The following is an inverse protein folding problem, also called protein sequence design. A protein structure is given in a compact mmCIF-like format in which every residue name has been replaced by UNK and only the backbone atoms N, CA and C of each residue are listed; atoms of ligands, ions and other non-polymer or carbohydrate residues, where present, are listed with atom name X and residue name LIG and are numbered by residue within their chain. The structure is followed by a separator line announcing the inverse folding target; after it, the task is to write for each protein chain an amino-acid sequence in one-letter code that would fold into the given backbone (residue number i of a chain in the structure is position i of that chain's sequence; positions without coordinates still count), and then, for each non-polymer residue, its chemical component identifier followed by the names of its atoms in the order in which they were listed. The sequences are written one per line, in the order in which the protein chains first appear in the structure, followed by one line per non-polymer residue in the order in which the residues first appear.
data_IF_621875762119
#
_entry.id   IF_621875762119
#
_cell.length_a   1.000
_cell.length_b   1.000
_cell.length_c   1.000
_cell.angle_alpha   90.00
_cell.angle_beta   90.00
_cell.angle_gamma   90.00
#
_symmetry.space_group_name_H-M   'P 1'
#
loop_
_entity.id
_entity.type
_entity.pdbx_description
1 polymer ?
#
# COMPACT_ATOMS: atom_id res chain seq x y z
N UNK A 1 -20.79 -6.84 25.61
CA UNK A 1 -21.21 -5.96 24.42
C UNK A 1 -19.74 -6.29 23.67
N UNK A 2 -19.74 -6.33 22.69
CA UNK A 2 -18.09 -5.89 21.84
C UNK A 2 -17.82 -5.29 22.07
N UNK A 3 -16.29 -5.55 21.96
CA UNK A 3 -15.42 -4.01 22.04
C UNK A 3 -14.71 -3.75 20.44
N UNK A 4 -14.79 -2.70 20.26
CA UNK A 4 -14.22 -2.33 18.68
C UNK A 4 -12.90 -2.91 19.09
N UNK A 5 -12.03 -3.57 17.64
CA UNK A 5 -11.01 -3.90 17.53
C UNK A 5 -9.53 -3.35 18.16
N UNK A 6 -9.91 -2.06 17.47
CA UNK A 6 -8.27 -1.19 18.22
C UNK A 6 -8.41 -1.00 19.38
N UNK A 7 -9.87 -0.84 20.47
CA UNK A 7 -10.06 -0.81 21.79
C UNK A 7 -9.43 -2.10 22.43
N UNK A 8 -9.69 -3.53 21.93
CA UNK A 8 -9.27 -4.38 22.52
C UNK A 8 -8.19 -4.91 22.36
N UNK A 9 -7.08 -4.56 21.42
CA UNK A 9 -5.48 -3.87 20.85
C UNK A 9 -5.21 -3.28 22.13
N UNK A 10 -5.68 -2.20 22.28
CA UNK A 10 -5.04 -1.36 23.14
C UNK A 10 -4.64 -1.97 24.54
N UNK A 11 -6.19 -2.57 25.22
CA UNK A 11 -6.20 -3.38 26.36
C UNK A 11 -4.89 -4.65 26.33
N UNK A 12 -4.92 -5.09 25.05
CA UNK A 12 -3.81 -6.68 25.03
C UNK A 12 -2.31 -5.80 25.02
N UNK A 13 -2.07 -4.59 24.34
CA UNK A 13 -1.10 -4.35 24.38
C UNK A 13 -0.62 -4.06 25.98
N UNK A 14 -1.72 -3.21 26.85
CA UNK A 14 -1.23 -2.78 27.77
C UNK A 14 -1.22 -3.52 29.18
N UNK A 15 -1.43 -5.27 28.81
CA UNK A 15 -1.57 -6.12 29.81
C UNK A 15 -0.06 -6.92 29.64
N UNK A 16 -0.31 -7.78 28.53
CA UNK A 16 0.93 -8.16 27.66
C UNK A 16 1.79 -7.73 27.32
N UNK A 17 2.10 -7.06 26.39
CA UNK A 17 2.94 -6.57 25.72
C UNK A 17 3.93 -5.61 26.01
N UNK A 18 3.93 -5.02 27.52
CA UNK A 18 4.78 -4.50 28.36
C UNK A 18 6.37 -3.87 27.79
N UNK A 19 7.09 -5.11 27.15
CA UNK A 19 8.06 -5.16 26.99
C UNK A 19 8.50 -5.35 25.35
N UNK A 20 7.23 -5.02 24.60
CA UNK A 20 7.35 -4.50 23.57
C UNK A 20 7.21 -3.04 23.06
N UNK A 21 8.28 -2.05 22.32
CA UNK A 21 7.95 -0.69 21.93
C UNK A 21 7.17 -0.64 20.58
N UNK A 22 7.09 -1.94 19.59
CA UNK A 22 7.16 -1.58 18.39
C UNK A 22 5.51 -2.33 18.27
N UNK A 23 4.51 -1.49 17.44
CA UNK A 23 3.58 -2.37 16.98
C UNK A 23 3.20 -2.02 15.55
N UNK A 24 3.28 -3.57 15.08
CA UNK A 24 1.97 -3.06 12.89
C UNK A 24 1.02 -3.50 13.21
N UNK A 25 0.16 -2.81 12.94
CA UNK A 25 -1.18 -2.27 12.98
C UNK A 25 -1.87 -2.84 11.36
N UNK A 26 -2.00 -3.97 10.58
CA UNK A 26 -2.25 -4.65 9.37
C UNK A 26 -3.53 -3.42 8.73
N UNK A 27 -3.99 -3.44 7.73
CA UNK A 27 -5.15 -2.56 7.31
C UNK A 27 -6.27 -2.48 8.14
N UNK A 28 -6.68 -1.35 8.91
CA UNK A 28 -7.82 -1.18 9.93
C UNK A 28 -8.38 -0.18 9.40
N UNK A 29 -8.63 0.09 8.01
CA UNK A 29 -9.41 0.87 7.07
C UNK A 29 -10.58 0.15 6.03
N UNK A 30 -12.08 1.01 6.06
CA UNK A 30 -13.08 0.46 5.39
C UNK A 30 -11.99 -0.31 4.14
N UNK A 31 -12.50 -1.61 3.77
CA UNK A 31 -11.94 -2.37 2.59
C UNK A 31 -13.33 -3.54 2.06
N UNK A 32 -13.06 -3.46 0.83
CA UNK A 32 -13.82 -4.52 0.47
C UNK A 32 -13.69 -5.99 -0.25
N UNK A 33 -12.03 -6.22 0.56
CA UNK A 33 -11.55 -7.42 0.04
C UNK A 33 -9.91 -8.14 0.76
N UNK A 34 -9.39 -9.02 0.44
CA UNK A 34 -7.83 -8.94 0.54
C UNK A 34 -7.57 -8.71 2.24
N UNK A 35 -8.03 -9.35 2.82
CA UNK A 35 -7.82 -8.77 4.69
C UNK A 35 -7.95 -7.08 4.63
N UNK A 36 -8.50 -6.87 4.41
CA UNK A 36 -8.10 -4.77 4.32
C UNK A 36 -7.18 -4.77 3.69
N UNK A 37 -6.46 -4.84 2.16
CA UNK A 37 -5.72 -4.92 1.19
C UNK A 37 -6.25 -3.93 0.33
N UNK A 38 -7.96 -4.14 -0.21
CA UNK A 38 -8.68 -3.52 -0.89
C UNK A 38 -9.44 -2.25 0.02
N UNK A 39 -8.61 -1.10 -0.08
CA UNK A 39 -8.99 -0.01 0.84
C UNK A 39 -9.82 1.03 -0.13
N UNK A 40 -11.26 1.14 0.76
CA UNK A 40 -12.16 2.04 0.27
C UNK A 40 -11.44 3.31 0.21
N UNK A 41 -11.49 3.68 1.90
CA UNK A 41 -11.26 4.99 2.63
C UNK A 41 -9.90 5.14 3.20
N UNK A 42 -9.08 5.99 2.62
CA UNK A 42 -7.31 5.88 3.49
C UNK A 42 -7.74 6.65 4.49
N UNK A 43 -8.78 7.52 4.71
CA UNK A 43 -8.77 8.50 5.95
C UNK A 43 -9.91 8.36 7.24
N UNK A 44 -10.09 6.84 6.88
CA UNK A 44 -11.59 6.17 8.03
C UNK A 44 -11.05 4.99 8.32
N UNK A 45 -11.09 4.92 9.53
CA UNK A 45 -11.16 3.88 10.21
C UNK A 45 -12.20 2.72 10.16
N UNK A 46 -12.10 1.79 9.54
CA UNK A 46 -13.41 0.50 9.52
C UNK A 46 -14.23 0.62 11.12
N UNK A 47 -15.76 0.59 10.83
CA UNK A 47 -16.48 0.79 11.77
C UNK A 47 -16.37 -0.17 13.09
N UNK A 48 -16.12 -1.27 12.81
CA UNK A 48 -15.80 -2.87 13.66
C UNK A 48 -14.52 -2.21 14.64
N UNK A 49 -13.49 -1.51 13.82
CA UNK A 49 -12.55 -1.54 14.50
C UNK A 49 -11.91 -0.61 15.05
N UNK A 50 -12.80 0.37 15.13
CA UNK A 50 -12.74 1.78 16.14
C UNK A 50 -12.82 3.23 15.49
N UNK A 51 -12.02 4.41 15.74
CA UNK A 51 -11.72 5.36 15.46
C UNK A 51 -10.12 5.72 15.24
N UNK A 52 -9.68 7.10 14.79
CA UNK A 52 -8.96 7.36 15.10
C UNK A 52 -8.24 7.94 16.43
N UNK A 53 -8.88 8.08 17.20
CA UNK A 53 -8.70 8.26 18.98
C UNK A 53 -8.54 6.82 19.13
N UNK A 54 -8.60 6.33 18.89
CA UNK A 54 -8.21 4.77 19.57
C UNK A 54 -7.36 4.52 19.12
N UNK A 55 -6.48 4.39 17.75
CA UNK A 55 -5.54 4.77 17.37
C UNK A 55 -4.42 5.89 17.99
N UNK A 56 -4.74 6.52 18.30
CA UNK A 56 -4.19 7.44 18.85
C UNK A 56 -3.76 7.43 20.45
N UNK A 57 -4.29 6.81 20.76
CA UNK A 57 -4.42 6.01 22.31
C UNK A 57 -3.02 4.88 22.25
N UNK A 58 -2.85 3.83 21.09
CA UNK A 58 -1.97 2.88 21.00
C UNK A 58 -0.56 4.03 21.00
N UNK A 59 -0.39 5.09 19.72
CA UNK A 59 0.29 5.52 19.39
C UNK A 59 1.29 6.16 20.34
N UNK A 60 0.15 6.56 21.41
CA UNK A 60 0.88 7.58 22.24
C UNK A 60 1.51 6.77 23.51
N UNK A 61 1.81 5.51 23.50
CA UNK A 61 2.38 4.52 24.04
C UNK A 61 3.45 3.61 23.43
N UNK A 62 3.03 3.33 22.21
CA UNK A 62 3.61 1.99 20.95
C UNK A 62 4.20 2.77 19.99
N UNK A 63 5.75 3.01 19.53
CA UNK A 63 5.47 3.16 18.09
C UNK A 63 4.77 2.39 17.07
N UNK A 64 3.96 2.84 16.29
CA UNK A 64 2.83 2.12 15.41
C UNK A 64 3.59 2.30 13.94
N UNK A 65 3.78 1.18 13.71
CA UNK A 65 3.79 0.81 11.70
C UNK A 65 2.06 0.73 11.19
N UNK A 66 2.21 1.29 10.05
CA UNK A 66 1.00 1.51 9.48
C UNK A 66 0.72 0.88 8.07
N UNK A 67 0.23 -0.01 7.02
CA UNK A 67 0.67 -0.24 6.00
C UNK A 67 0.33 1.48 5.18
N UNK A 68 0.93 1.16 4.05
CA UNK A 68 0.46 2.55 2.76
C UNK A 68 0.29 1.26 2.00
N UNK A 69 -0.77 1.08 1.20
CA UNK A 69 -1.51 1.12 0.09
C UNK A 69 -1.74 1.68 -1.17
N UNK A 70 -0.64 1.88 -1.69
CA UNK A 70 -0.05 2.94 -2.79
C UNK A 70 -0.32 2.33 -4.04
N UNK A 71 0.29 0.93 -4.19
CA UNK A 71 -0.06 0.43 -5.63
C UNK A 71 -1.84 0.21 -6.10
N UNK A 72 -2.63 -0.13 -5.56
CA UNK A 72 -3.79 -0.35 -5.64
C UNK A 72 -4.85 0.58 -4.81
N UNK A 73 -6.28 0.34 -5.36
CA UNK A 73 -7.01 0.63 -4.12
C UNK A 73 -8.47 -0.23 -4.56
N UNK A 74 -9.87 -0.55 -3.76
CA UNK A 74 -10.96 -0.92 -4.05
C UNK A 74 -11.71 -0.30 -5.22
N UNK A 75 -12.19 -1.37 -6.05
CA UNK A 75 -13.21 -1.39 -7.09
C UNK A 75 -14.20 0.09 -6.73
N UNK A 76 -14.73 -0.45 -5.59
CA UNK A 76 -15.52 0.27 -4.61
C UNK A 76 -15.08 1.67 -3.82
N UNK A 77 -13.72 1.73 -4.34
CA UNK A 77 -13.04 3.63 -3.89
C UNK A 77 -13.53 4.74 -4.66
N UNK A 78 -13.84 5.64 -3.60
CA UNK A 78 -14.71 7.00 -4.88
C UNK A 78 -14.00 7.77 -5.76
N UNK A 79 -12.66 7.41 -5.96
CA UNK A 79 -11.62 7.74 -7.03
C UNK A 79 -11.63 6.59 -8.00
N UNK A 80 -11.97 5.46 -7.65
CA UNK A 80 -12.35 5.26 -8.95
C UNK A 80 -14.11 4.81 -9.60
N UNK A 81 -14.65 5.23 -8.64
CA UNK A 81 -16.44 5.70 -8.77
C UNK A 81 -16.13 6.82 -10.06
N UNK A 82 -14.89 8.27 -9.11
CA UNK A 82 -15.34 8.84 -10.07
C UNK A 82 -14.40 8.65 -11.66
N UNK A 83 -13.24 7.81 -11.35
CA UNK A 83 -12.51 7.86 -12.49
C UNK A 83 -13.45 6.89 -13.63
N UNK A 84 -15.10 6.24 -13.50
CA UNK A 84 -15.59 5.85 -14.26
C UNK A 84 -16.68 6.61 -14.35
N UNK A 85 -16.91 7.67 -14.39
CA UNK A 85 -17.50 8.65 -14.08
C UNK A 85 -17.36 10.48 -15.19
N UNK A 86 -15.94 9.95 -14.87
CA UNK A 86 -15.13 10.99 -15.32
C UNK A 86 -15.06 12.38 -14.77
N UNK A 87 -15.81 11.94 -13.43
CA UNK A 87 -15.39 13.20 -12.09
C UNK A 87 -14.09 13.38 -11.34
N UNK A 88 -13.86 14.83 -10.71
CA UNK A 88 -12.43 14.88 -10.27
C UNK A 88 -13.27 15.10 -8.79
N UNK A 89 -11.86 14.44 -7.85
CA UNK A 89 -10.43 13.87 -7.92
C UNK A 89 -10.73 12.37 -8.50
N UNK A 90 -10.11 11.61 -9.51
CA UNK A 90 -9.74 10.57 -9.84
C UNK A 90 -9.89 10.56 -11.46
N UNK A 91 -10.54 11.10 -11.97
CA UNK A 91 -10.62 11.32 -13.69
C UNK A 91 -9.86 10.40 -13.95
N UNK A 92 -8.34 10.78 -13.81
CA UNK A 92 -7.40 9.89 -14.67
C UNK A 92 -5.80 9.14 -13.66
N UNK A 93 -6.94 9.18 -12.83
CA UNK A 93 -5.83 8.27 -11.32
C UNK A 93 -5.68 6.77 -11.85
N UNK A 94 -6.51 6.25 -12.62
CA UNK A 94 -6.27 4.79 -13.16
C UNK A 94 -5.55 4.48 -14.42
N UNK A 95 -5.13 2.95 -14.89
CA UNK A 95 -4.54 2.92 -16.04
C UNK A 95 -5.51 2.64 -16.98
N UNK A 96 -6.29 3.40 -17.99
CA UNK A 96 -7.10 2.80 -18.88
C UNK A 96 -6.66 2.48 -20.38
N UNK A 97 -6.56 1.09 -20.22
CA UNK A 97 -6.41 0.65 -21.88
C UNK A 97 -7.44 0.19 -23.01
N UNK A 98 -7.00 -0.06 -24.15
CA UNK A 98 -8.13 -0.57 -24.60
C UNK A 98 -8.15 -1.79 -25.03
N UNK A 99 -6.89 -2.24 -25.00
CA UNK A 99 -6.42 -3.65 -25.04
C UNK A 99 -5.15 -4.35 -24.57
N UNK A 100 -5.42 -5.30 -24.55
CA UNK A 100 -3.89 -6.60 -23.51
C UNK A 100 -2.35 -6.21 -24.41
N UNK A 101 -2.22 -5.14 -25.65
CA UNK A 101 -0.84 -5.48 -26.49
C UNK A 101 -0.14 -4.71 -25.58
N UNK A 102 1.30 -5.52 -25.71
CA UNK A 102 2.39 -5.11 -24.76
C UNK A 102 2.61 -5.56 -23.81
N UNK A 103 1.28 -6.75 -23.31
CA UNK A 103 1.47 -6.82 -21.76
C UNK A 103 2.48 -8.52 -21.72
N UNK A 104 2.80 -9.24 -22.98
CA UNK A 104 2.79 -10.57 -22.74
C UNK A 104 4.15 -10.66 -21.86
N UNK A 105 4.81 -9.92 -21.13
CA UNK A 105 6.19 -9.47 -20.55
C UNK A 105 5.31 -9.69 -18.80
N UNK A 106 4.52 -8.88 -18.62
CA UNK A 106 4.49 -8.64 -17.52
C UNK A 106 4.04 -10.04 -16.50
N UNK A 107 4.84 -9.76 -15.72
CA UNK A 107 5.05 -10.14 -14.31
C UNK A 107 4.09 -10.08 -12.79
N UNK A 108 3.65 -10.92 -12.54
CA UNK A 108 2.64 -10.95 -11.45
C UNK A 108 2.23 -12.03 -10.33
N UNK A 109 1.94 -11.85 -9.17
CA UNK A 109 1.44 -12.99 -8.50
C UNK A 109 0.18 -13.51 -8.07
N UNK A 110 -0.68 -13.59 -9.34
CA UNK A 110 -1.73 -13.98 -9.16
C UNK A 110 -2.27 -14.73 -10.83
N UNK A 111 -3.30 -15.52 -10.83
CA UNK A 111 -3.35 -16.67 -11.91
C UNK A 111 -4.41 -15.63 -12.61
N UNK A 112 -5.65 -14.89 -12.31
CA UNK A 112 -6.23 -13.78 -12.60
C UNK A 112 -6.09 -13.11 -13.61
N UNK A 113 -7.14 -12.58 -14.84
CA UNK A 113 -6.88 -11.93 -15.55
C UNK A 113 -6.35 -10.70 -15.09
N UNK A 114 -5.16 -10.14 -15.78
CA UNK A 114 -4.66 -8.47 -15.45
C UNK A 114 -5.54 -7.99 -15.30
N UNK A 115 -6.09 -7.36 -16.76
CA UNK A 115 -7.05 -6.66 -17.02
C UNK A 115 -8.68 -7.04 -16.79
N UNK A 116 -9.39 -5.71 -16.31
CA UNK A 116 -10.84 -6.04 -15.98
C UNK A 116 -11.42 -4.86 -16.76
N UNK A 117 -12.46 -5.66 -17.56
CA UNK A 117 -13.55 -5.00 -18.82
C UNK A 117 -13.93 -3.92 -17.45
N UNK A 118 -14.13 -2.55 -18.20
CA UNK A 118 -14.95 -1.42 -17.76
C UNK A 118 -15.60 -0.84 -18.75
N UNK A 119 -16.62 -0.30 -18.61
CA UNK A 119 -17.15 0.68 -18.90
C UNK A 119 -17.15 2.41 -18.18
N UNK A 120 -16.75 3.06 -19.02
CA UNK A 120 -16.87 4.51 -18.57
C UNK A 120 -17.66 5.15 -18.91
N UNK A 121 -17.96 6.52 -18.88
CA UNK A 121 -19.37 7.21 -19.14
C UNK A 121 -18.97 7.49 -20.83
N UNK A 122 -17.40 7.20 -21.15
CA UNK A 122 -17.41 8.31 -22.73
C UNK A 122 -16.86 6.96 -23.30
N UNK A 123 -16.85 5.66 -22.97
CA UNK A 123 -15.92 4.58 -23.48
C UNK A 123 -15.44 3.16 -22.63
N UNK A 124 -16.08 2.17 -23.51
CA UNK A 124 -15.13 0.93 -23.13
C UNK A 124 -14.22 0.51 -23.05
N UNK A 125 -13.14 0.13 -22.07
CA UNK A 125 -12.01 -0.63 -22.06
C UNK A 125 -11.56 -1.64 -20.97
N UNK A 126 -10.33 -1.45 -20.29
CA UNK A 126 -9.84 -2.54 -19.51
C UNK A 126 -9.54 -1.36 -18.43
N UNK A 127 -8.80 -1.97 -17.20
CA UNK A 127 -8.56 -1.17 -16.13
C UNK A 127 -7.55 -2.16 -15.45
N UNK A 128 -6.14 -2.28 -15.07
CA UNK A 128 -5.40 -2.88 -14.49
C UNK A 128 -5.37 -3.08 -13.07
N UNK A 129 -5.22 -4.59 -13.05
CA UNK A 129 -5.13 -5.23 -11.77
C UNK A 129 -4.40 -6.23 -11.30
N UNK A 130 -3.78 -5.87 -10.92
CA UNK A 130 -2.09 -6.71 -10.69
C UNK A 130 -2.54 -8.05 -9.79
N UNK A 131 -3.28 -7.67 -8.75
CA UNK A 131 -3.88 -8.56 -8.11
C UNK A 131 -5.37 -9.26 -8.36
N UNK A 132 -6.34 -8.50 -8.06
CA UNK A 132 -7.66 -8.98 -8.20
C UNK A 132 -8.14 -8.05 -9.10
N UNK A 133 -9.59 -8.59 -9.52
CA UNK A 133 -10.46 -6.97 -9.92
C UNK A 133 -11.31 -6.11 -9.41
N UNK A 134 -10.79 -6.89 -7.57
CA UNK A 134 -11.21 -5.59 -7.14
C UNK A 134 -10.12 -4.61 -6.48
N UNK A 135 -9.31 -5.27 -6.68
CA UNK A 135 -7.59 -4.26 -7.03
C UNK A 135 -7.79 -3.03 -7.90
N UNK A 136 -7.95 -2.33 -8.09
CA UNK A 136 -7.22 -1.12 -9.44
C UNK A 136 -6.27 -0.73 -9.25
N UNK A 137 -5.03 -0.88 -9.95
CA UNK A 137 -4.21 -0.20 -9.99
C UNK A 137 -4.47 0.91 -10.09
N UNK A 138 -3.22 1.71 -9.88
CA UNK A 138 -3.30 3.30 -9.42
C UNK A 138 -1.95 3.61 -10.67
N UNK A 139 -2.66 5.29 -11.28
CA UNK A 139 -1.15 5.39 -12.51
C UNK A 139 -0.18 6.34 -11.69
N UNK A 140 0.74 5.78 -11.60
CA UNK A 140 2.15 6.99 -10.74
C UNK A 140 2.30 7.49 -12.06
N UNK A 141 2.08 7.34 -12.95
CA UNK A 141 2.57 8.28 -14.39
C UNK A 141 2.00 9.38 -14.18
N UNK A 142 0.80 10.00 -13.57
CA UNK A 142 -0.05 10.86 -13.17
C UNK A 142 0.56 11.24 -11.95
N UNK A 143 1.46 12.51 -11.98
CA UNK A 143 1.80 13.25 -10.96
C UNK A 143 0.93 13.60 -9.60
N UNK A 144 -0.32 13.95 -9.75
CA UNK A 144 -1.61 13.81 -8.80
C UNK A 144 -1.89 12.66 -8.32
N UNK A 145 -1.58 11.36 -9.13
CA UNK A 145 -1.44 10.03 -7.97
C UNK A 145 -0.61 10.16 -7.21
N UNK A 146 1.02 10.68 -7.09
CA UNK A 146 1.63 10.97 -6.17
C UNK A 146 1.23 11.85 -4.86
N UNK A 147 0.90 12.78 -5.56
CA UNK A 147 0.68 14.27 -4.54
C UNK A 147 -0.78 13.56 -3.57
N UNK A 148 -1.44 13.02 -4.15
CA UNK A 148 -2.74 12.57 -3.26
C UNK A 148 -2.27 11.84 -2.29
N UNK A 149 -1.40 10.67 -2.73
CA UNK A 149 -0.31 9.97 -1.79
C UNK A 149 0.10 10.70 -0.63
N UNK A 150 0.73 11.51 -0.98
CA UNK A 150 1.59 12.24 0.20
C UNK A 150 0.60 12.91 1.02
N UNK A 151 -0.44 13.77 0.63
CA UNK A 151 -1.30 14.17 1.64
C UNK A 151 -1.92 12.64 2.69
N UNK A 152 -2.02 11.44 2.22
CA UNK A 152 -2.26 10.65 3.14
C UNK A 152 -1.54 10.28 3.75
N UNK A 153 0.29 9.96 3.50
CA UNK A 153 1.55 9.70 4.39
C UNK A 153 1.23 11.10 5.69
N UNK A 154 1.51 12.19 4.85
CA UNK A 154 0.71 13.47 6.33
C UNK A 154 0.15 12.84 7.36
N UNK A 155 -0.86 12.53 6.65
CA UNK A 155 -2.04 12.56 7.73
C UNK A 155 -2.34 11.46 8.73
N UNK A 156 -1.14 9.88 7.97
CA UNK A 156 -1.06 8.86 8.95
C UNK A 156 -0.29 9.42 9.75
N UNK A 157 1.03 10.17 9.79
CA UNK A 157 2.00 10.71 10.82
C UNK A 157 1.70 11.38 11.58
N UNK A 158 0.93 12.81 10.81
CA UNK A 158 0.07 13.64 12.14
C UNK A 158 -0.63 13.03 12.72
N UNK A 159 -1.22 11.32 12.57
CA UNK A 159 -2.26 11.18 13.54
C UNK A 159 -1.58 9.85 14.61
N UNK A 160 -0.33 9.99 14.30
CA UNK A 160 0.95 9.27 15.10
C UNK A 160 1.90 7.73 14.61
N UNK A 161 1.29 7.94 13.28
CA UNK A 161 2.16 6.51 13.08
C UNK A 161 3.90 7.21 12.41
N UNK A 162 4.42 6.12 13.39
CA UNK A 162 6.01 6.18 13.20
C UNK A 162 6.72 5.72 11.73
N UNK A 163 6.17 4.39 11.35
CA UNK A 163 6.52 3.68 10.71
C UNK A 163 5.15 3.42 9.34
N UNK A 164 6.13 3.54 8.16
CA UNK A 164 4.71 2.84 7.01
C UNK A 164 5.55 2.02 5.99
N UNK A 165 4.59 1.08 6.02
CA UNK A 165 4.99 0.35 5.22
C UNK A 165 4.36 -0.19 3.67
N UNK A 166 5.46 -0.15 2.68
CA UNK A 166 5.19 0.14 1.26
C UNK A 166 4.43 -0.82 1.21
N UNK A 167 3.32 -1.27 1.05
CA UNK A 167 2.57 -2.53 0.39
C UNK A 167 2.95 -3.23 -1.27
N UNK A 168 2.75 -4.01 -1.73
CA UNK A 168 3.47 -4.58 -3.29
C UNK A 168 4.38 -3.49 -4.13
N UNK A 169 4.80 -2.90 -3.56
CA UNK A 169 5.74 -1.08 -3.91
C UNK A 169 6.24 -1.83 -5.11
N UNK A 170 6.79 -3.60 -5.42
CA UNK A 170 7.24 -3.49 -6.61
C UNK A 170 6.87 -3.22 -7.94
N UNK A 171 5.45 -3.06 -7.59
CA UNK A 171 4.75 -3.29 -8.72
C UNK A 171 3.95 -2.01 -9.34
N UNK A 172 4.37 -1.05 -8.66
CA UNK A 172 4.21 0.39 -8.60
C UNK A 172 3.93 1.16 -9.57
N UNK A 173 5.08 1.18 -10.24
CA UNK A 173 5.46 1.53 -12.01
C UNK A 173 4.93 0.69 -13.22
N UNK A 174 4.41 1.19 -14.24
CA UNK A 174 3.61 0.26 -15.06
C UNK A 174 4.07 1.08 -16.54
N UNK A 175 4.77 0.03 -16.99
CA UNK A 175 5.41 0.48 -18.41
C UNK A 175 5.16 -0.85 -19.74
N UNK A 176 4.60 -0.49 -20.66
CA UNK A 176 4.34 -1.26 -21.67
C UNK A 176 5.66 -2.10 -22.26
N UNK A 177 5.83 -3.33 -22.39
CA UNK A 177 7.01 -3.94 -23.24
C UNK A 177 7.79 -4.57 -22.03
N UNK A 178 7.57 -4.37 -20.79
CA UNK A 178 8.71 -4.13 -19.60
C UNK A 178 7.51 -5.67 -18.97
N UNK A 179 8.80 -6.18 -17.64
CA UNK A 179 7.83 -6.97 -16.99
C UNK A 179 7.13 -6.40 -15.74
N UNK A 180 6.56 -4.98 -15.64
CA UNK A 180 6.30 -4.37 -14.65
C UNK A 180 6.16 -4.46 -13.20
N UNK A 181 7.86 -4.71 -12.90
CA UNK A 181 7.98 -5.04 -11.72
C UNK A 181 9.41 -4.64 -11.40
N UNK A 182 9.56 -3.99 -10.25
CA UNK A 182 11.12 -3.09 -9.70
C UNK A 182 11.72 -2.70 -11.06
N UNK A 183 10.97 -1.79 -11.22
CA UNK A 183 11.49 -0.53 -12.64
C UNK A 183 11.89 0.26 -11.72
N UNK A 184 13.00 1.14 -12.43
CA UNK A 184 13.79 2.05 -11.90
C UNK A 184 13.36 3.28 -11.50
N UNK A 185 11.90 3.73 -11.99
CA UNK A 185 11.38 4.82 -12.05
C UNK A 185 10.21 4.32 -10.50
N UNK A 186 9.75 3.16 -9.90
CA UNK A 186 9.48 2.93 -8.67
C UNK A 186 10.59 3.43 -7.93
N UNK A 187 11.61 2.94 -7.56
CA UNK A 187 12.81 3.52 -6.89
C UNK A 187 13.16 5.01 -6.35
N UNK A 188 13.25 5.84 -7.78
CA UNK A 188 12.42 7.15 -7.90
C UNK A 188 11.39 7.43 -7.08
N UNK A 189 9.82 7.02 -6.96
CA UNK A 189 9.36 7.46 -6.55
C UNK A 189 9.44 7.03 -4.82
N UNK A 190 10.18 5.80 -4.45
CA UNK A 190 10.04 5.15 -3.04
C UNK A 190 11.38 6.77 -2.64
N UNK A 191 12.19 6.46 -3.38
CA UNK A 191 13.33 7.91 -2.51
C UNK A 191 13.01 9.15 -2.59
N UNK A 192 11.60 9.75 -3.42
CA UNK A 192 11.05 10.63 -3.35
C UNK A 192 10.16 10.92 -1.90
N UNK A 193 9.46 9.55 -1.49
CA UNK A 193 8.75 9.45 -0.58
C UNK A 193 9.53 9.33 0.58
N UNK A 194 10.69 8.54 0.86
CA UNK A 194 11.87 8.77 1.77
C UNK A 194 12.77 10.21 1.94
N UNK A 195 12.46 10.69 1.17
CA UNK A 195 13.09 12.21 1.36
C UNK A 195 12.13 13.10 1.81
N UNK A 196 11.15 13.11 1.57
CA UNK A 196 9.47 13.66 2.07
C UNK A 196 9.67 13.57 3.60
N UNK A 197 9.22 12.38 4.12
CA UNK A 197 8.83 11.72 5.03
C UNK A 197 10.11 12.48 5.95
N UNK A 198 11.20 12.14 5.40
CA UNK A 198 12.50 12.65 6.78
C UNK A 198 12.33 13.73 6.69
N UNK A 199 12.11 14.67 5.80
CA UNK A 199 11.74 16.36 6.41
C UNK A 199 10.81 17.13 6.93
N UNK A 200 9.93 16.47 6.49
CA UNK A 200 8.77 16.73 7.36
C UNK A 200 8.39 15.96 8.77
N UNK A 201 8.42 14.21 9.09
CA UNK A 201 8.77 13.87 10.18
C UNK A 201 10.11 12.89 10.43
N UNK A 202 10.77 13.91 11.03
CA UNK A 202 12.31 13.19 10.92
C UNK A 202 12.12 12.34 12.25
N UNK A 203 12.75 10.87 12.15
CA UNK A 203 12.96 9.24 12.55
C UNK A 203 12.06 8.84 12.00
N UNK A 204 10.70 8.90 11.38
CA UNK A 204 10.04 8.22 10.84
C UNK A 204 10.67 7.02 9.81
N UNK A 205 9.93 5.53 9.90
CA UNK A 205 10.77 4.76 9.26
C UNK A 205 9.57 4.19 8.16
N UNK A 206 10.05 4.15 6.66
CA UNK A 206 10.09 3.92 5.48
C UNK A 206 10.41 2.00 5.36
N UNK A 207 9.44 1.07 5.41
CA UNK A 207 9.82 -0.07 5.08
C UNK A 207 9.21 -0.69 3.72
N UNK A 208 10.37 -1.37 2.76
CA UNK A 208 9.13 -2.36 1.40
C UNK A 208 8.99 -3.40 1.66
N UNK A 209 7.32 -3.64 1.45
CA UNK A 209 7.17 -5.00 0.97
C UNK A 209 7.73 -5.57 -0.27
N UNK A 210 8.54 -6.61 -0.91
CA UNK A 210 8.78 -6.49 -1.95
C UNK A 210 9.09 -8.31 -2.18
N UNK A 211 8.06 -9.19 -2.54
CA UNK A 211 8.32 -10.78 -2.87
C UNK A 211 8.94 -10.73 -4.23
N UNK A 212 10.29 -10.14 -4.19
CA UNK A 212 11.18 -10.72 -5.79
C UNK A 212 12.48 -10.94 -5.23
N UNK A 213 13.07 -11.54 -6.16
CA UNK A 213 14.98 -12.02 -5.58
C UNK A 213 15.20 -11.45 -5.00
N UNK A 214 16.63 -11.95 -4.07
CA UNK A 214 16.89 -11.25 -2.98
C UNK A 214 17.64 -10.33 -3.41
N UNK A 215 18.23 -10.06 -4.43
CA UNK A 215 19.56 -9.50 -4.75
C UNK A 215 18.60 -8.00 -5.10
N UNK A 216 17.21 -8.02 -5.99
CA UNK A 216 16.42 -7.17 -6.53
C UNK A 216 15.85 -6.24 -5.40
N UNK A 217 15.50 -7.21 -4.22
CA UNK A 217 14.85 -7.19 -2.57
C UNK A 217 16.13 -5.96 -2.55
N UNK A 218 17.31 -6.08 -2.31
CA UNK A 218 18.41 -5.49 -1.59
C UNK A 218 18.59 -3.88 -1.94
N UNK A 219 18.24 -3.74 -3.33
CA UNK A 219 17.83 -2.79 -4.18
C UNK A 219 17.75 -1.71 -3.27
N UNK A 220 16.37 -2.21 -2.87
CA UNK A 220 15.37 -0.88 -1.97
C UNK A 220 15.83 -0.32 -0.93
N UNK A 221 17.09 -0.74 -0.43
CA UNK A 221 17.83 0.00 0.47
C UNK A 221 18.68 1.44 -0.30
N UNK A 222 18.53 1.47 -1.20
CA UNK A 222 19.32 2.33 -2.59
C UNK A 222 20.37 2.40 -2.22
N UNK A 223 21.21 3.99 -1.83
CA UNK A 223 22.38 4.23 -1.39
C UNK A 223 22.07 5.20 0.12
N UNK A 224 21.31 3.92 0.78
CA UNK A 224 20.91 4.65 2.64
C UNK A 224 19.64 5.98 1.69
N UNK A 225 19.14 5.82 0.63
CA UNK A 225 18.26 7.09 0.29
C UNK A 225 16.81 6.50 -0.16
N UNK A 226 16.25 4.91 0.11
CA UNK A 226 15.15 4.12 -0.05
C UNK A 226 14.61 3.76 1.30
N UNK A 227 14.60 2.71 1.11
CA UNK A 227 13.58 2.34 2.62
C UNK A 227 14.72 1.89 3.60
N UNK A 228 14.58 2.28 4.80
CA UNK A 228 14.99 2.33 6.04
C UNK A 228 15.45 -0.01 6.38
N UNK A 229 14.05 -0.18 6.02
CA UNK A 229 13.90 -1.61 6.25
C UNK A 229 13.28 -2.14 5.23
N UNK A 230 13.52 -3.80 4.83
CA UNK A 230 13.00 -4.26 3.55
C UNK A 230 12.34 -5.74 4.22
N UNK A 231 11.34 -6.31 4.09
CA UNK A 231 10.86 -7.36 4.02
C UNK A 231 11.50 -8.44 3.75
N UNK A 232 12.08 -9.56 4.36
CA UNK A 232 13.07 -10.81 3.73
C UNK A 232 12.21 -12.26 4.42
N UNK A 233 11.06 -12.15 2.89
CA UNK A 233 10.84 -13.66 2.45
C UNK A 233 11.39 -14.46 2.63
N UNK A 234 12.50 -15.12 2.61
CA UNK A 234 13.22 -15.66 2.46
C UNK A 234 14.21 -16.68 4.04
N UNK A 235 13.83 -15.33 5.02
CA UNK A 235 14.35 -15.60 6.31
C UNK A 235 13.31 -17.09 7.04
N UNK A 236 11.81 -17.00 6.95
CA UNK A 236 11.22 -18.15 7.62
C UNK A 236 11.24 -19.53 6.71
N UNK A 237 10.94 -19.78 5.66
CA UNK A 237 11.26 -20.75 4.71
C UNK A 237 12.97 -21.13 5.25
N UNK A 238 13.62 -20.58 5.48
CA UNK A 238 15.32 -20.68 5.36
C UNK A 238 15.51 -22.00 7.38
N UNK A 239 14.30 -20.70 8.02
CA UNK A 239 14.31 -21.08 9.24
C UNK A 239 13.73 -22.54 9.58
N UNK A 240 12.61 -22.43 9.46
CA UNK A 240 11.97 -23.91 9.19
C UNK A 240 12.74 -24.93 8.08
N UNK A 241 13.40 -24.96 7.65
CA UNK A 241 14.35 -26.06 6.76
C UNK A 241 15.49 -26.34 7.44
N UNK A 242 16.21 -25.25 8.02
CA UNK A 242 17.16 -25.26 9.61
C UNK A 242 16.84 -26.07 10.49
N UNK A 243 15.47 -26.25 10.74
CA UNK A 243 14.88 -26.79 12.29
C UNK A 243 14.41 -28.32 11.33
N UNK A 244 14.04 -28.90 10.69
CA UNK A 244 13.72 -29.84 10.17
C UNK A 244 14.85 -30.54 9.53
#
# INVERSE_FOLDING_TARGET
KFQKNLKTLNFFLDEYCKDFNFVHILPFFPSSSDDGFAIIDYKKVDNNHGDWNDFKKISSKFNVMVDLVINHCSSSNELFKNFLNNDEPGSDFFIHRRNSSGLSKVVRPRTTNLLKEIKTKFKKGYVWCTFSHDQVDLNFKNPKVLIFFLNIIKFYLDSGALALRLDAVAYLWKEERTKCINLPETHSIVRLIRFLIQNYSPGSILITETNIPNEENLSYFGNNNEAHCIYNFSLAPLLIHAII
#
